data_IF_739154572722
#
_entry.id   IF_739154572722
#
_cell.length_a   1.000
_cell.length_b   1.000
_cell.length_c   1.000
_cell.angle_alpha   90.00
_cell.angle_beta   90.00
_cell.angle_gamma   90.00
#
_symmetry.space_group_name_H-M   'P 1'
#
loop_
_entity.id
_entity.type
_entity.pdbx_description
1 polymer ?
#
# COMPACT_ATOMS: atom_id res chain seq x y z
N UNK A 1 -34.28 4.65 -26.47
CA UNK A 1 -33.34 3.85 -26.69
C UNK A 1 -32.14 4.02 -26.05
N UNK A 2 -31.92 3.39 -25.24
CA UNK A 2 -31.23 3.03 -24.72
C UNK A 2 -29.66 2.46 -25.28
N UNK A 3 -28.69 2.80 -25.91
CA UNK A 3 -27.79 2.16 -26.43
C UNK A 3 -26.99 0.87 -25.29
N UNK A 4 -26.57 -0.09 -26.44
CA UNK A 4 -25.83 -1.21 -25.23
C UNK A 4 -25.16 -0.19 -24.63
N UNK A 5 -24.64 -0.22 -23.69
CA UNK A 5 -24.33 -0.38 -22.29
C UNK A 5 -22.76 0.53 -22.92
N UNK A 6 -22.86 1.79 -22.11
CA UNK A 6 -21.32 2.77 -22.06
C UNK A 6 -20.52 2.05 -22.15
N UNK A 7 -19.67 1.09 -21.46
CA UNK A 7 -18.97 0.22 -20.81
C UNK A 7 -18.31 -0.82 -21.32
N UNK A 8 -17.99 -1.03 -22.26
CA UNK A 8 -17.35 -1.67 -23.44
C UNK A 8 -15.58 -1.82 -23.12
N UNK A 9 -15.29 -1.02 -22.16
CA UNK A 9 -13.60 -1.22 -21.69
C UNK A 9 -13.33 -2.08 -21.03
N UNK A 10 -14.38 -2.95 -20.15
CA UNK A 10 -14.31 -4.12 -19.82
C UNK A 10 -14.01 -5.16 -20.46
N UNK A 11 -13.42 -5.19 -21.72
CA UNK A 11 -13.16 -6.18 -22.20
C UNK A 11 -12.48 -7.55 -21.68
N UNK A 12 -13.21 -8.67 -21.59
CA UNK A 12 -12.58 -9.67 -20.99
C UNK A 12 -11.30 -9.43 -20.26
N UNK A 13 -11.08 -9.35 -18.64
CA UNK A 13 -10.27 -9.65 -18.24
C UNK A 13 -9.48 -10.80 -18.97
N UNK A 14 -7.67 -10.26 -19.09
CA UNK A 14 -7.14 -12.10 -19.96
C UNK A 14 -7.68 -13.29 -19.04
N UNK A 15 -7.75 -14.69 -19.74
CA UNK A 15 -8.49 -15.51 -18.95
C UNK A 15 -7.57 -16.20 -17.94
N UNK A 16 -6.55 -15.82 -17.95
CA UNK A 16 -5.48 -16.11 -16.84
C UNK A 16 -5.52 -15.27 -15.64
N UNK A 17 -5.25 -13.77 -16.20
CA UNK A 17 -5.51 -12.78 -14.74
C UNK A 17 -6.98 -12.80 -13.95
N UNK A 18 -8.05 -13.30 -15.10
CA UNK A 18 -9.29 -13.63 -14.23
C UNK A 18 -9.20 -14.93 -13.44
N UNK A 19 -8.99 -15.83 -14.18
CA UNK A 19 -8.22 -16.79 -12.87
C UNK A 19 -7.42 -16.75 -11.90
N UNK A 20 -6.07 -15.71 -11.91
CA UNK A 20 -5.33 -15.72 -10.59
C UNK A 20 -6.60 -14.67 -9.84
N UNK A 21 -6.90 -13.81 -10.04
CA UNK A 21 -7.89 -12.85 -9.71
C UNK A 21 -9.15 -13.60 -8.49
N UNK A 22 -9.62 -14.75 -9.60
CA UNK A 22 -10.68 -15.56 -8.58
C UNK A 22 -10.16 -16.73 -8.29
N UNK A 23 -8.98 -17.23 -7.94
CA UNK A 23 -7.96 -17.72 -6.61
C UNK A 23 -7.50 -16.72 -5.72
N UNK A 24 -7.35 -15.68 -5.66
CA UNK A 24 -7.12 -14.56 -4.61
C UNK A 24 -8.22 -14.04 -4.10
N UNK A 25 -9.53 -13.88 -4.47
CA UNK A 25 -10.60 -13.70 -3.84
C UNK A 25 -11.02 -14.80 -3.63
N UNK A 26 -11.00 -16.05 -3.44
CA UNK A 26 -11.20 -17.30 -2.72
C UNK A 26 -10.60 -17.04 -1.38
N UNK A 27 -9.32 -16.81 -1.61
CA UNK A 27 -7.83 -16.84 -0.63
C UNK A 27 -8.69 -15.86 0.32
N UNK A 28 -8.72 -14.32 -0.01
CA UNK A 28 -9.73 -13.85 0.80
C UNK A 28 -10.74 -13.63 1.16
N UNK A 29 -11.34 -14.44 0.91
CA UNK A 29 -12.99 -14.77 1.56
C UNK A 29 -13.89 -14.10 0.29
N UNK A 30 -13.58 -13.51 -0.36
CA UNK A 30 -14.34 -12.14 -0.72
C UNK A 30 -14.92 -12.62 -2.67
N UNK A 31 -15.99 -12.17 -3.15
CA UNK A 31 -16.21 -12.46 -4.39
C UNK A 31 -15.08 -11.44 -5.52
N UNK A 32 -14.61 -11.96 -6.57
CA UNK A 32 -13.58 -11.39 -7.48
C UNK A 32 -14.53 -9.98 -7.42
N UNK A 33 -15.50 -9.32 -7.99
CA UNK A 33 -15.69 -7.96 -8.53
C UNK A 33 -15.33 -6.98 -6.98
N UNK A 34 -15.62 -7.88 -5.49
CA UNK A 34 -15.19 -7.14 -4.63
C UNK A 34 -13.80 -6.93 -4.12
N UNK A 35 -13.20 -7.73 -4.27
CA UNK A 35 -11.94 -8.00 -4.39
C UNK A 35 -11.06 -6.59 -5.44
N UNK A 36 -11.58 -6.70 -6.57
CA UNK A 36 -10.99 -5.85 -7.92
C UNK A 36 -11.71 -4.59 -7.18
N UNK A 37 -12.86 -3.83 -6.39
CA UNK A 37 -12.97 -2.66 -6.50
C UNK A 37 -11.81 -2.21 -5.11
N UNK A 38 -11.94 -3.24 -4.16
CA UNK A 38 -11.30 -2.76 -3.07
C UNK A 38 -9.50 -2.29 -3.74
N UNK A 39 -8.98 -3.17 -4.67
CA UNK A 39 -7.63 -3.79 -5.10
C UNK A 39 -7.44 -2.13 -5.88
N UNK A 40 -8.35 -1.96 -6.70
CA UNK A 40 -8.54 -0.49 -7.65
C UNK A 40 -8.35 0.87 -6.69
N UNK A 41 -9.55 0.86 -5.50
CA UNK A 41 -9.29 1.97 -4.21
C UNK A 41 -7.81 1.95 -3.68
N UNK A 42 -7.44 0.97 -3.43
CA UNK A 42 -6.61 0.94 -2.73
C UNK A 42 -5.34 1.04 -3.49
N UNK A 43 -5.10 0.50 -4.62
CA UNK A 43 -4.51 1.21 -5.46
C UNK A 43 -4.05 2.97 -6.03
N UNK A 44 -5.61 3.03 -6.03
CA UNK A 44 -6.02 4.81 -6.29
C UNK A 44 -5.40 5.70 -4.97
N UNK A 45 -5.55 5.04 -3.78
CA UNK A 45 -4.87 5.43 -2.61
C UNK A 45 -3.73 5.81 -2.38
N UNK A 46 -2.41 4.82 -2.72
CA UNK A 46 -1.14 4.27 -2.14
C UNK A 46 -0.85 4.72 -3.25
N UNK A 47 -0.86 4.93 -4.45
CA UNK A 47 -0.28 5.62 -5.62
C UNK A 47 1.01 6.24 -5.30
N UNK A 48 0.68 7.18 -5.21
CA UNK A 48 1.41 8.45 -4.15
C UNK A 48 2.60 8.18 -3.56
N UNK A 49 1.49 6.95 -2.11
CA UNK A 49 2.94 7.10 -1.07
C UNK A 49 3.81 5.69 -1.83
N UNK A 50 3.21 4.62 -2.98
CA UNK A 50 4.05 3.61 -3.39
C UNK A 50 5.11 4.49 -4.38
N UNK A 51 4.56 5.40 -5.34
CA UNK A 51 5.95 6.34 -5.82
C UNK A 51 6.81 7.05 -4.77
N UNK A 52 6.45 7.69 -4.14
CA UNK A 52 7.04 8.56 -2.74
C UNK A 52 8.56 7.03 -2.06
N UNK A 53 7.91 6.26 -1.99
CA UNK A 53 8.65 5.30 -1.30
C UNK A 53 9.61 5.09 -2.59
N UNK A 54 8.96 4.55 -3.76
CA UNK A 54 9.74 4.11 -4.98
C UNK A 54 11.20 4.87 -5.24
N UNK A 55 10.85 6.31 -5.01
CA UNK A 55 11.57 7.50 -5.23
C UNK A 55 12.89 7.63 -4.11
N UNK A 56 12.10 7.24 -2.90
CA UNK A 56 13.20 7.17 -2.24
C UNK A 56 14.45 6.28 -2.00
N UNK A 57 13.67 4.84 -2.27
CA UNK A 57 14.42 3.49 -2.57
C UNK A 57 15.30 3.84 -3.88
N UNK A 58 15.30 4.92 -5.06
CA UNK A 58 16.36 4.58 -6.00
C UNK A 58 17.44 5.60 -5.37
N UNK A 59 17.14 7.04 -4.42
CA UNK A 59 17.61 7.64 -4.33
C UNK A 59 18.76 6.61 -3.16
N UNK A 60 18.12 5.95 -2.36
CA UNK A 60 19.52 5.03 -1.68
C UNK A 60 20.06 4.47 -2.04
N UNK A 61 19.60 3.31 -3.36
CA UNK A 61 20.12 2.84 -4.22
C UNK A 61 21.10 3.65 -4.83
N UNK A 62 21.54 4.56 -4.79
CA UNK A 62 22.04 5.80 -5.65
C UNK A 62 23.13 6.48 -4.62
N UNK A 63 22.97 5.79 -3.78
CA UNK A 63 23.73 6.60 -2.40
C UNK A 63 23.46 7.92 -1.35
N UNK A 64 22.23 8.04 -1.25
CA UNK A 64 21.75 9.15 -1.07
C UNK A 64 22.17 8.77 0.51
N UNK A 65 22.44 10.00 1.11
CA UNK A 65 22.83 9.96 2.63
C UNK A 65 21.67 9.30 3.33
N UNK A 66 21.69 8.36 4.21
CA UNK A 66 20.61 7.92 5.34
C UNK A 66 21.30 8.50 6.24
N UNK A 67 20.60 8.97 7.50
CA UNK A 67 20.46 9.12 8.65
C UNK A 67 20.24 7.98 9.75
N UNK A 68 21.06 7.89 10.59
CA UNK A 68 20.92 6.92 11.91
C UNK A 68 19.67 7.32 12.95
N UNK A 69 18.94 6.51 13.46
CA UNK A 69 17.36 6.54 13.62
C UNK A 69 17.87 7.78 14.92
N UNK A 70 18.83 7.58 16.08
CA UNK A 70 18.84 8.42 16.64
C UNK A 70 19.54 10.01 16.66
N UNK A 71 19.32 10.20 15.33
CA UNK A 71 20.04 11.61 14.08
C UNK A 71 18.50 11.86 13.89
N UNK A 72 17.99 11.19 13.41
CA UNK A 72 16.50 11.46 13.57
C UNK A 72 15.75 12.03 14.22
N UNK A 73 15.56 11.48 15.34
CA UNK A 73 14.97 11.93 16.72
C UNK A 73 15.25 12.72 17.23
N UNK A 74 16.29 13.46 17.06
CA UNK A 74 17.10 14.33 17.81
C UNK A 74 16.45 15.95 16.72
N UNK A 75 16.89 15.56 15.28
CA UNK A 75 16.79 16.27 14.75
C UNK A 75 15.06 16.92 14.48
N UNK A 76 13.83 16.01 14.42
CA UNK A 76 12.50 15.79 14.32
C UNK A 76 11.83 16.30 15.73
N UNK A 77 12.76 16.31 16.96
CA UNK A 77 11.73 16.64 18.07
C UNK A 77 11.02 15.57 18.49
N UNK A 78 11.55 14.15 18.41
CA UNK A 78 10.60 13.11 18.75
C UNK A 78 10.95 12.46 19.90
N UNK A 79 12.05 12.93 20.71
CA UNK A 79 12.55 12.44 21.82
C UNK A 79 10.99 12.14 23.06
N UNK A 80 9.76 12.94 23.04
CA UNK A 80 9.12 12.65 23.79
C UNK A 80 8.18 11.52 23.19
N UNK A 81 8.41 11.14 21.87
CA UNK A 81 6.92 10.06 21.22
C UNK A 81 7.88 8.61 21.50
N UNK A 82 8.96 8.69 21.54
CA UNK A 82 10.00 7.49 21.75
C UNK A 82 9.61 7.67 23.22
N UNK A 83 9.87 8.16 24.23
CA UNK A 83 10.14 7.88 25.78
C UNK A 83 8.80 7.46 26.24
N UNK A 84 7.61 7.82 25.46
CA UNK A 84 6.02 7.21 25.59
C UNK A 84 6.10 5.71 25.31
N UNK A 85 6.60 5.12 24.00
CA UNK A 85 6.31 4.08 23.84
C UNK A 85 7.34 2.61 24.87
N UNK A 86 8.89 3.33 24.71
CA UNK A 86 9.22 2.60 25.74
C UNK A 86 8.62 2.26 26.85
N UNK A 87 8.17 3.49 27.93
CA UNK A 87 7.28 3.35 28.97
C UNK A 87 5.81 2.41 28.45
N UNK A 88 5.05 2.38 27.69
CA UNK A 88 4.17 1.39 27.79
C UNK A 88 4.54 0.07 27.39
N UNK A 89 5.85 -0.18 26.90
CA UNK A 89 6.61 -1.65 26.93
C UNK A 89 6.93 -2.18 28.11
N UNK A 90 7.05 -1.44 29.41
CA UNK A 90 8.03 -1.53 30.13
C UNK A 90 6.15 -2.05 31.80
N UNK A 91 5.26 -1.87 31.03
CA UNK A 91 3.97 -2.10 32.35
C UNK A 91 3.28 -3.07 31.61
N UNK A 92 3.68 -4.09 30.87
CA UNK A 92 3.03 -5.23 30.73
C UNK A 92 4.34 -6.21 31.25
N UNK A 93 4.42 -6.18 32.92
CA UNK A 93 4.58 -7.71 33.41
C UNK A 93 3.98 -7.60 34.89
#
# INVERSE_FOLDING_TARGET
>A
MGGASEHGYLQALDADLAKALARAARRARKSPDRLLQELVLEYLRDQDDYLAAARARTRIKKGARTYGLDEVIKRHGLEDSVQRRGRASVRQV
#
